data_IF_224557147047
#
_entry.id   IF_224557147047
#
_cell.length_a   1.000
_cell.length_b   1.000
_cell.length_c   1.000
_cell.angle_alpha   90.00
_cell.angle_beta   90.00
_cell.angle_gamma   90.00
#
_symmetry.space_group_name_H-M   'P 1'
#
loop_
_entity.id
_entity.type
_entity.pdbx_description
1 polymer ?
#
# COMPACT_ATOMS: atom_id res chain seq x y z
N UNK A 1 -18.81 12.81 -12.70
CA UNK A 1 -16.77 14.02 -12.93
C UNK A 1 -16.77 13.54 -11.29
N UNK A 2 -15.16 13.44 -11.28
CA UNK A 2 -14.47 13.60 -10.01
C UNK A 2 -14.46 15.26 -9.80
N UNK A 3 -14.55 15.51 -8.20
CA UNK A 3 -14.32 17.09 -8.07
C UNK A 3 -13.42 16.92 -7.22
N UNK A 4 -11.86 17.74 -7.52
CA UNK A 4 -10.48 16.97 -6.85
C UNK A 4 -10.88 18.60 -5.69
N UNK A 5 -11.49 19.23 -5.46
CA UNK A 5 -11.49 20.58 -4.67
C UNK A 5 -12.32 19.73 -3.48
N UNK A 6 -13.44 19.19 -3.68
CA UNK A 6 -13.74 18.19 -2.69
C UNK A 6 -13.00 17.10 -1.92
N UNK A 7 -12.21 17.10 -3.09
CA UNK A 7 -11.19 15.31 -2.33
C UNK A 7 -10.67 16.37 -1.13
N UNK A 8 -10.07 17.25 -1.97
CA UNK A 8 -8.39 18.17 -1.23
C UNK A 8 -9.08 18.58 0.44
N UNK A 9 -11.10 19.14 0.05
CA UNK A 9 -11.00 19.48 1.66
C UNK A 9 -11.26 19.05 2.41
N UNK A 10 -11.18 17.41 2.15
CA UNK A 10 -10.97 16.32 3.48
C UNK A 10 -9.34 15.99 3.93
N UNK A 11 -8.52 16.97 3.58
CA UNK A 11 -7.05 16.98 3.96
C UNK A 11 -6.99 18.29 4.62
N UNK A 12 -5.90 18.42 5.76
CA UNK A 12 -5.46 19.30 6.37
C UNK A 12 -5.14 20.13 5.24
N UNK A 13 -4.88 21.30 5.61
CA UNK A 13 -4.78 22.94 4.46
C UNK A 13 -2.92 22.73 3.94
N UNK A 14 -2.18 22.37 4.77
CA UNK A 14 -0.47 21.75 4.51
C UNK A 14 -0.38 20.59 3.53
N UNK A 15 -1.43 19.73 3.58
CA UNK A 15 -1.31 18.39 2.39
C UNK A 15 -1.66 18.83 1.28
N UNK A 16 -2.37 19.96 1.09
CA UNK A 16 -3.47 19.93 -0.23
C UNK A 16 -2.70 20.44 -1.70
N UNK A 17 -1.43 20.71 -0.90
CA UNK A 17 0.11 20.96 -2.06
C UNK A 17 -0.15 19.99 -3.07
N UNK A 18 0.05 18.66 -2.10
CA UNK A 18 0.23 17.18 -2.69
C UNK A 18 -1.09 16.43 -3.39
N UNK A 19 -1.46 17.89 -4.42
CA UNK A 19 -2.66 17.35 -5.32
C UNK A 19 -2.83 15.89 -6.08
N UNK A 20 -1.86 15.41 -6.58
CA UNK A 20 -1.76 14.45 -7.22
C UNK A 20 -1.78 12.69 -6.16
N UNK A 21 -0.80 12.93 -5.14
CA UNK A 21 -0.89 12.01 -4.33
C UNK A 21 -2.20 11.81 -3.72
N UNK A 22 -3.02 13.01 -3.40
CA UNK A 22 -4.06 13.18 -2.79
C UNK A 22 -5.25 11.92 -3.70
N UNK A 23 -5.22 12.69 -5.13
CA UNK A 23 -6.38 11.91 -6.39
C UNK A 23 -5.71 10.58 -6.11
N UNK A 24 -4.30 10.12 -6.12
CA UNK A 24 -4.15 8.31 -6.14
C UNK A 24 -4.68 8.17 -4.85
N UNK A 25 -4.33 8.66 -3.44
CA UNK A 25 -4.78 7.86 -2.67
C UNK A 25 -6.88 7.84 -2.61
N UNK A 26 -6.95 8.83 -3.31
CA UNK A 26 -8.79 8.70 -3.55
C UNK A 26 -9.19 7.29 -4.15
N UNK A 27 -8.43 7.31 -5.30
CA UNK A 27 -8.45 5.98 -6.54
C UNK A 27 -8.07 4.90 -5.82
N UNK A 28 -6.90 4.86 -4.88
CA UNK A 28 -6.89 3.89 -4.18
C UNK A 28 -7.97 3.28 -2.96
N UNK A 29 -8.61 4.25 -2.63
CA UNK A 29 -10.02 4.14 -1.67
C UNK A 29 -10.76 3.45 -2.49
N UNK A 30 -11.34 4.14 -3.67
CA UNK A 30 -12.23 3.61 -4.90
C UNK A 30 -12.29 1.74 -5.44
N UNK A 31 -10.72 1.68 -6.03
CA UNK A 31 -10.06 0.15 -5.87
C UNK A 31 -10.49 -0.73 -4.64
N UNK A 32 -10.01 -0.22 -3.45
CA UNK A 32 -10.32 -0.98 -1.96
C UNK A 32 -12.00 -0.96 -1.69
N UNK A 33 -12.47 -0.49 -2.37
CA UNK A 33 -13.77 -0.84 -2.03
C UNK A 33 -14.19 -1.74 -2.66
N UNK A 34 -13.91 -1.67 -4.09
CA UNK A 34 -14.61 -2.54 -5.64
C UNK A 34 -13.73 -3.78 -4.47
N UNK A 35 -12.77 -4.17 -4.43
CA UNK A 35 -12.23 -5.60 -3.78
C UNK A 35 -12.94 -6.19 -2.71
N UNK A 36 -12.82 -5.45 -1.70
CA UNK A 36 -14.05 -5.52 -0.76
C UNK A 36 -15.16 -5.69 -0.43
N UNK A 37 -15.84 -5.29 -1.84
CA UNK A 37 -17.13 -5.75 -1.90
C UNK A 37 -17.25 -6.69 -2.87
N UNK A 38 -16.15 -7.12 -2.89
CA UNK A 38 -16.83 -8.59 -4.58
C UNK A 38 -16.67 -9.87 -3.46
N UNK A 39 -17.29 -10.65 -4.82
CA UNK A 39 -17.23 -12.32 -4.00
C UNK A 39 -15.19 -12.75 -3.46
N UNK A 40 -14.84 -12.00 -3.35
CA UNK A 40 -13.49 -12.03 -3.10
C UNK A 40 -12.67 -11.83 -2.36
N UNK A 41 -13.49 -10.72 -1.36
CA UNK A 41 -12.98 -10.19 -0.38
C UNK A 41 -12.49 -11.06 0.58
N UNK A 42 -12.63 -12.47 1.40
CA UNK A 42 -12.22 -13.54 1.97
C UNK A 42 -11.06 -13.48 1.79
N UNK A 43 -10.57 -13.59 0.09
CA UNK A 43 -9.10 -14.25 0.11
C UNK A 43 -7.68 -13.20 -0.06
N UNK A 44 -8.49 -11.86 0.37
CA UNK A 44 -7.44 -11.01 0.16
C UNK A 44 -7.36 -10.69 1.55
N UNK A 45 -5.72 -10.17 2.19
CA UNK A 45 -5.45 -8.94 3.25
C UNK A 45 -4.57 -8.01 2.71
N UNK A 46 -5.19 -6.71 2.86
CA UNK A 46 -4.21 -5.73 2.57
C UNK A 46 -2.94 -5.40 3.61
N UNK A 47 -1.72 -4.92 3.00
CA UNK A 47 -0.41 -4.61 3.51
C UNK A 47 -0.01 -3.70 2.59
N UNK A 48 1.54 -3.38 3.41
CA UNK A 48 1.94 -2.56 2.62
C UNK A 48 2.26 -1.41 2.66
N UNK A 49 2.70 -0.42 2.59
CA UNK A 49 2.73 1.15 2.57
C UNK A 49 2.05 1.49 2.62
N UNK A 50 0.43 1.36 1.56
CA UNK A 50 -0.67 2.00 1.54
C UNK A 50 -1.61 1.41 3.04
N UNK A 51 -1.11 -0.01 3.35
CA UNK A 51 -2.31 -0.16 4.18
C UNK A 51 -1.53 0.64 5.31
N UNK A 52 -0.06 0.82 5.91
CA UNK A 52 -0.11 2.00 6.51
C UNK A 52 -0.60 3.50 6.68
N UNK A 53 -0.59 3.42 5.60
CA UNK A 53 -1.17 4.75 5.18
C UNK A 53 -2.63 5.07 5.97
N UNK A 54 -3.19 4.25 5.18
CA UNK A 54 -5.02 4.72 5.13
C UNK A 54 -5.57 4.07 6.01
N UNK A 55 -4.53 3.02 6.73
CA UNK A 55 -5.58 2.54 8.07
C UNK A 55 -4.89 2.81 9.34
N UNK A 56 -3.35 3.08 9.93
CA UNK A 56 -2.74 3.54 10.68
C UNK A 56 -1.86 5.21 11.04
N UNK A 57 -2.62 5.52 9.62
CA UNK A 57 -2.20 7.17 9.57
C UNK A 57 -0.53 7.44 8.94
N UNK A 58 0.02 6.71 8.34
CA UNK A 58 1.11 7.28 8.12
C UNK A 58 1.37 8.36 7.59
N UNK A 59 2.79 9.01 7.91
CA UNK A 59 2.41 9.94 7.41
C UNK A 59 3.69 10.96 6.22
N UNK A 60 3.84 9.39 5.61
CA UNK A 60 3.69 9.25 4.01
C UNK A 60 2.96 8.98 3.16
N UNK A 61 2.89 9.05 1.89
CA UNK A 61 1.92 8.88 1.11
C UNK A 61 2.68 7.64 0.63
N UNK A 62 1.98 6.70 -0.46
CA UNK A 62 2.25 5.01 -0.84
C UNK A 62 1.47 5.30 -2.37
N UNK A 63 2.06 4.32 -2.79
CA UNK A 63 1.60 4.29 -4.48
C UNK A 63 0.66 3.14 -4.58
N UNK A 64 1.33 1.62 -4.43
CA UNK A 64 0.77 0.70 -4.92
C UNK A 64 -0.72 -0.53 -3.83
N UNK A 65 -1.01 -1.03 -3.81
CA UNK A 65 -2.02 -1.66 -3.16
C UNK A 65 -1.39 -3.09 -3.10
N UNK A 66 -0.83 -3.40 -2.08
CA UNK A 66 0.03 -4.59 -1.97
C UNK A 66 -1.32 -5.82 -0.92
N UNK A 67 -1.30 -7.20 -1.36
CA UNK A 67 -2.30 -7.58 -0.68
C UNK A 67 -1.19 -9.35 -0.22
N UNK A 68 -1.86 -9.58 0.73
CA UNK A 68 -1.56 -11.48 1.01
C UNK A 68 -2.75 -11.98 0.49
N UNK A 69 -2.68 -13.33 -0.50
CA UNK A 69 -3.27 -13.98 -1.12
C UNK A 69 -3.60 -15.22 -0.54
N UNK A 70 -5.05 -15.51 -0.30
CA UNK A 70 -5.47 -16.77 0.26
C UNK A 70 -6.38 -17.83 -0.35
N UNK A 71 -5.36 -18.22 -1.71
CA UNK A 71 -5.89 -18.91 -2.37
C UNK A 71 -6.82 -18.31 -3.39
N UNK A 72 -6.41 -17.07 -3.27
CA UNK A 72 -7.42 -16.36 -4.74
C UNK A 72 -6.17 -17.31 -6.18
N UNK A 73 -7.22 -17.65 -6.99
CA UNK A 73 -6.19 -18.42 -8.66
C UNK A 73 -6.42 -16.75 -9.16
N UNK A 74 -5.33 -17.05 -9.99
CA UNK A 74 -5.00 -16.63 -11.04
C UNK A 74 -6.37 -16.04 -12.31
N UNK A 75 -7.52 -17.07 -12.44
CA UNK A 75 -8.77 -16.79 -12.95
C UNK A 75 -9.77 -15.84 -12.31
N UNK A 76 -9.57 -16.29 -10.76
CA UNK A 76 -10.08 -15.09 -9.90
C UNK A 76 -10.01 -13.72 -10.07
N UNK A 77 -8.50 -14.01 -10.06
CA UNK A 77 -7.71 -12.18 -9.68
C UNK A 77 -7.84 -11.62 -11.24
N UNK A 78 -7.92 -12.08 -12.41
CA UNK A 78 -8.25 -11.80 -13.78
C UNK A 78 -9.55 -11.25 -13.64
N UNK A 79 -10.74 -11.99 -12.92
CA UNK A 79 -12.27 -11.63 -12.54
C UNK A 79 -12.45 -10.58 -11.86
N UNK A 80 -11.37 -10.22 -11.12
CA UNK A 80 -11.26 -9.26 -10.03
C UNK A 80 -11.24 -7.90 -10.53
N UNK A 81 -9.97 -7.64 -11.46
CA UNK A 81 -9.55 -7.06 -12.13
C UNK A 81 -10.91 -6.39 -12.83
N UNK A 82 -11.44 -7.17 -13.99
CA UNK A 82 -12.60 -6.66 -14.56
C UNK A 82 -13.74 -6.07 -13.37
N UNK A 83 -13.99 -6.60 -12.30
CA UNK A 83 -14.90 -5.89 -11.31
C UNK A 83 -14.30 -4.57 -11.22
N UNK A 84 -12.91 -4.39 -10.94
CA UNK A 84 -12.36 -3.32 -10.68
C UNK A 84 -12.58 -2.15 -11.69
N UNK A 85 -12.54 -2.63 -12.83
CA UNK A 85 -12.68 -1.75 -14.22
C UNK A 85 -14.08 -1.12 -14.23
N UNK A 86 -15.23 -2.17 -14.61
CA UNK A 86 -16.53 -2.01 -14.22
C UNK A 86 -17.09 -0.88 -13.22
N UNK A 87 -17.01 -1.12 -11.98
CA UNK A 87 -17.18 -0.48 -11.30
C UNK A 87 -16.14 1.81 -11.17
N UNK A 88 -15.51 0.99 -11.70
CA UNK A 88 -14.37 2.87 -11.78
C UNK A 88 -15.08 3.40 -13.22
N UNK A 89 -15.57 2.66 -13.97
CA UNK A 89 -15.91 3.28 -14.95
C UNK A 89 -17.22 3.33 -15.31
N UNK A 90 -18.06 2.86 -14.32
CA UNK A 90 -19.60 3.35 -13.75
C UNK A 90 -19.43 5.14 -12.93
N UNK A 91 -18.18 5.29 -12.53
CA UNK A 91 -18.13 6.56 -12.14
C UNK A 91 -17.56 7.91 -13.05
N UNK A 92 -17.22 7.02 -14.47
CA UNK A 92 -17.22 7.95 -15.52
C UNK A 92 -15.76 7.88 -16.06
N UNK A 93 -14.85 7.03 -15.06
CA UNK A 93 -13.33 7.02 -15.39
C UNK A 93 -13.32 6.13 -17.03
N UNK A 94 -11.96 6.57 -17.17
CA UNK A 94 -11.28 5.86 -18.31
C UNK A 94 -10.60 4.96 -18.08
N UNK A 95 -10.71 3.67 -18.01
CA UNK A 95 -9.54 2.68 -17.10
C UNK A 95 -9.27 1.59 -18.24
N UNK A 96 -7.39 1.62 -18.27
CA UNK A 96 -7.10 0.65 -18.65
C UNK A 96 -6.49 -0.17 -18.06
N UNK A 97 -6.66 -1.81 -18.12
CA UNK A 97 -6.15 -2.84 -17.31
C UNK A 97 -5.54 -3.49 -18.00
N UNK A 98 -3.84 -4.05 -17.31
CA UNK A 98 -3.51 -5.00 -17.78
C UNK A 98 -2.75 -6.05 -16.70
N UNK A 99 -2.81 -7.43 -16.74
CA UNK A 99 -2.63 -8.57 -15.61
C UNK A 99 -1.29 -8.92 -15.55
N UNK A 100 -0.58 -9.60 -15.06
CA UNK A 100 0.47 -10.45 -15.19
C UNK A 100 -0.06 -11.38 -13.96
N UNK A 101 0.58 -12.83 -14.12
CA UNK A 101 0.16 -13.48 -13.58
C UNK A 101 1.14 -14.56 -12.91
N UNK A 102 2.20 -14.15 -13.50
CA UNK A 102 3.53 -15.39 -13.47
C UNK A 102 4.41 -15.05 -11.94
N UNK A 103 4.20 -16.26 -11.00
CA UNK A 103 4.78 -15.98 -9.85
C UNK A 103 4.09 -15.19 -8.90
N UNK A 104 3.58 -14.15 -9.22
CA UNK A 104 2.74 -13.17 -8.24
C UNK A 104 1.82 -12.56 -9.12
N UNK A 105 0.82 -12.21 -8.49
CA UNK A 105 -0.39 -11.58 -9.41
C UNK A 105 -0.59 -10.29 -9.42
N UNK A 106 -0.53 -9.28 -10.46
CA UNK A 106 -0.46 -7.88 -10.61
C UNK A 106 -1.36 -7.42 -11.48
N UNK A 107 -2.07 -6.33 -11.03
CA UNK A 107 -2.68 -5.78 -11.73
C UNK A 107 -2.15 -4.35 -12.23
N UNK A 108 -1.97 -3.89 -13.37
CA UNK A 108 -1.83 -2.32 -13.36
C UNK A 108 -2.75 -1.59 -14.02
N UNK A 109 -3.83 -0.90 -13.26
CA UNK A 109 -4.44 -0.13 -13.48
C UNK A 109 -4.36 1.72 -14.09
N UNK A 110 -4.45 1.90 -15.03
CA UNK A 110 -3.97 3.03 -15.59
C UNK A 110 -5.69 4.01 -16.11
N UNK A 111 -5.52 5.34 -15.56
CA UNK A 111 -6.32 5.93 -15.60
C UNK A 111 -5.92 6.98 -16.47
N UNK A 112 -5.94 7.51 -17.84
CA UNK A 112 -5.67 8.55 -18.63
C UNK A 112 -6.61 9.37 -18.79
N UNK A 113 -6.25 10.37 -19.50
CA UNK A 113 -6.77 12.11 -18.98
C UNK A 113 -7.10 12.54 -17.43
N UNK A 114 -7.06 11.62 -16.77
CA UNK A 114 -7.49 12.20 -14.99
C UNK A 114 -6.50 13.52 -14.83
N UNK A 115 -5.63 13.00 -14.69
CA UNK A 115 -4.64 14.39 -14.29
C UNK A 115 -4.68 15.62 -15.08
N UNK A 116 -4.89 15.65 -16.91
CA UNK A 116 -5.14 16.70 -17.38
C UNK A 116 -6.60 17.53 -17.21
N UNK A 117 -7.56 16.39 -17.16
CA UNK A 117 -8.85 16.70 -16.60
C UNK A 117 -9.18 17.30 -15.34
N UNK A 118 -8.55 17.00 -14.36
CA UNK A 118 -8.47 17.91 -13.12
C UNK A 118 -7.36 19.21 -13.45
N UNK A 119 -6.59 19.42 -14.15
CA UNK A 119 -6.11 20.49 -14.32
C UNK A 119 -4.42 20.10 -13.13
N UNK A 120 -4.14 19.06 -13.40
CA UNK A 120 -2.88 18.90 -12.61
C UNK A 120 -1.69 18.43 -13.97
N UNK A 121 -2.14 18.45 -14.97
CA UNK A 121 -0.68 17.87 -15.59
C UNK A 121 -1.37 18.56 -17.25
N UNK A 122 -0.26 19.29 -18.47
CA UNK A 122 -0.63 20.38 -19.30
C UNK A 122 -0.44 18.87 -20.23
N UNK A 123 -0.24 17.66 -19.96
CA UNK A 123 0.19 16.25 -20.85
C UNK A 123 -1.20 15.76 -21.32
N UNK A 124 -2.03 15.63 -21.97
CA UNK A 124 -3.21 14.35 -21.83
C UNK A 124 -2.70 13.08 -21.64
N UNK A 125 -1.32 12.70 -22.26
CA UNK A 125 -0.64 11.52 -22.05
C UNK A 125 -0.53 10.84 -20.88
N UNK A 126 -0.41 11.33 -20.35
CA UNK A 126 0.12 11.44 -18.22
C UNK A 126 -1.11 10.83 -17.67
N UNK A 127 -0.93 9.33 -17.35
CA UNK A 127 -1.86 8.90 -17.11
C UNK A 127 -1.53 8.43 -15.68
N UNK A 128 -2.52 8.55 -14.78
CA UNK A 128 -2.38 7.55 -13.32
C UNK A 128 -2.43 5.81 -13.19
N UNK A 129 -1.36 5.50 -12.63
CA UNK A 129 -0.60 4.47 -12.40
C UNK A 129 -1.01 4.04 -11.11
N UNK A 130 -2.00 3.29 -10.89
CA UNK A 130 -1.87 2.47 -9.89
C UNK A 130 -1.81 0.45 -9.53
N UNK A 131 -0.88 -0.28 -8.67
CA UNK A 131 -0.78 -1.31 -9.03
C UNK A 131 -1.39 -2.03 -7.81
N UNK A 132 -2.05 -3.37 -8.49
CA UNK A 132 -2.56 -4.35 -7.30
C UNK A 132 -1.68 -5.44 -7.14
N UNK A 133 -1.03 -6.08 -6.55
CA UNK A 133 -0.36 -6.74 -6.35
C UNK A 133 -0.26 -7.67 -4.88
N UNK A 134 -0.04 -9.24 -5.75
CA UNK A 134 -0.78 -9.99 -4.61
C UNK A 134 0.35 -10.97 -4.52
N UNK A 135 0.74 -11.65 -3.61
CA UNK A 135 1.83 -13.02 -3.01
C UNK A 135 1.10 -13.76 -2.12
N UNK A 136 1.07 -15.15 -2.38
CA UNK A 136 0.30 -16.25 -1.90
C UNK A 136 1.35 -15.91 -0.57
N UNK A 137 0.29 -16.37 0.28
CA UNK A 137 0.60 -16.23 2.11
C UNK A 137 0.62 -17.68 2.64
N UNK A 138 1.68 -17.73 2.98
CA UNK A 138 2.60 -19.34 3.72
C UNK A 138 2.10 -19.22 5.43
N UNK A 139 1.87 -18.28 5.50
CA UNK A 139 1.69 -18.26 7.35
C UNK A 139 0.48 -18.04 7.22
N UNK A 140 -0.06 -18.27 8.64
CA UNK A 140 -1.28 -18.88 8.86
C UNK A 140 -1.47 -17.40 9.85
N UNK A 141 -2.54 -16.33 9.50
CA UNK A 141 -2.86 -15.49 10.42
C UNK A 141 -4.54 -15.02 10.64
N UNK A 142 -5.33 -14.42 11.13
CA UNK A 142 -6.19 -14.03 11.08
C UNK A 142 -6.17 -12.32 11.02
N UNK A 143 -6.39 -11.76 10.04
CA UNK A 143 -6.68 -10.38 9.06
C UNK A 143 -7.52 -9.38 10.44
N UNK A 144 -6.65 -8.43 10.83
CA UNK A 144 -7.61 -7.55 11.19
C UNK A 144 -9.19 -7.14 10.49
N UNK A 145 -10.31 -6.53 10.96
CA UNK A 145 -11.17 -6.33 10.23
C UNK A 145 -11.25 -4.60 10.43
N UNK A 146 -10.48 -3.31 9.80
CA UNK A 146 -10.68 -2.00 10.21
C UNK A 146 -11.62 -1.39 9.08
N UNK A 147 -12.51 -0.59 9.86
CA UNK A 147 -14.03 0.51 8.75
C UNK A 147 -12.59 1.45 8.07
N UNK A 148 -13.07 1.25 6.80
CA UNK A 148 -12.75 2.40 6.05
C UNK A 148 -13.92 3.26 6.18
N UNK A 149 -13.79 4.30 6.44
CA UNK A 149 -14.50 5.79 6.21
C UNK A 149 -14.03 6.95 5.81
N UNK A 150 -13.73 7.24 5.35
CA UNK A 150 -13.32 8.62 3.90
C UNK A 150 -14.11 8.26 2.47
N UNK A 151 -14.15 10.06 2.44
CA UNK A 151 -14.92 10.20 1.40
C UNK A 151 -16.30 9.85 1.26
N UNK A 152 -16.89 8.73 0.35
CA UNK A 152 -18.16 8.60 0.11
C UNK A 152 -17.97 6.76 0.47
N UNK A 153 -17.12 6.30 0.60
CA UNK A 153 -16.79 5.13 1.19
C UNK A 153 -16.69 4.79 2.62
N UNK A 154 -17.59 3.41 2.49
CA UNK A 154 -18.01 2.89 4.10
C UNK A 154 -17.46 1.61 3.73
N UNK A 155 -16.87 0.61 4.00
CA UNK A 155 -16.42 -0.88 4.19
C UNK A 155 -15.62 -1.09 4.63
N UNK A 156 -16.22 -2.37 4.93
CA UNK A 156 -15.13 -3.39 5.95
C UNK A 156 -13.86 -3.81 5.41
N UNK A 157 -12.67 -4.04 5.66
CA UNK A 157 -11.50 -4.34 4.96
C UNK A 157 -11.05 -5.60 5.69
N UNK A 158 -10.11 -6.27 4.90
CA UNK A 158 -9.49 -7.30 6.02
C UNK A 158 -7.80 -6.89 5.39
N UNK A 159 -7.36 -6.71 6.59
CA UNK A 159 -5.94 -5.68 7.09
C UNK A 159 -4.41 -6.99 7.03
N UNK A 160 -3.35 -7.13 7.26
CA UNK A 160 -2.50 -7.70 7.82
C UNK A 160 -2.54 -6.99 9.14
N UNK A 161 -2.66 -7.74 10.31
CA UNK A 161 -2.33 -7.12 11.75
C UNK A 161 -0.97 -6.88 12.08
N UNK A 162 -1.06 -4.52 12.47
CA UNK A 162 0.12 -4.32 12.71
C UNK A 162 1.26 -5.33 13.31
N UNK A 163 1.35 -6.35 13.79
CA UNK A 163 2.67 -6.90 14.49
C UNK A 163 3.25 -7.39 13.43
N UNK A 164 2.43 -8.36 12.72
CA UNK A 164 2.65 -8.92 11.27
C UNK A 164 3.35 -8.21 10.11
N UNK A 165 2.63 -6.89 10.55
CA UNK A 165 2.90 -5.76 9.17
C UNK A 165 4.45 -5.32 9.52
N UNK A 166 4.44 -5.29 10.67
CA UNK A 166 6.33 -4.94 11.15
C UNK A 166 7.29 -6.07 10.58
N UNK A 167 7.05 -7.14 11.07
CA UNK A 167 8.08 -8.50 10.99
C UNK A 167 8.02 -8.62 9.23
N UNK A 168 6.95 -8.52 8.46
CA UNK A 168 7.18 -8.13 7.14
C UNK A 168 8.18 -7.07 6.61
N UNK A 169 8.05 -6.08 7.20
CA UNK A 169 8.71 -4.98 6.91
C UNK A 169 10.41 -5.37 7.58
N UNK A 170 10.66 -5.72 8.66
CA UNK A 170 11.89 -6.13 8.86
C UNK A 170 12.26 -7.13 8.09
N UNK A 171 11.39 -7.84 7.50
CA UNK A 171 12.00 -9.23 6.20
C UNK A 171 12.00 -8.16 5.61
N UNK A 172 11.01 -7.39 5.09
CA UNK A 172 12.01 -6.88 3.42
C UNK A 172 12.99 -6.41 3.25
N UNK A 173 13.30 -5.58 4.91
CA UNK A 173 14.33 -4.42 4.87
C UNK A 173 15.65 -5.19 4.89
N UNK A 174 15.56 -6.78 5.37
CA UNK A 174 16.88 -7.13 5.31
C UNK A 174 17.23 -7.96 4.00
N UNK A 175 16.09 -8.55 3.43
CA UNK A 175 16.29 -9.64 2.14
C UNK A 175 16.11 -8.87 1.22
N UNK A 176 16.04 -7.68 0.99
CA UNK A 176 15.59 -7.26 -0.44
C UNK A 176 17.08 -6.87 -0.71
N UNK A 177 17.18 -6.89 -2.22
CA UNK A 177 19.14 -6.68 -2.89
C UNK A 177 19.37 -5.39 -3.26
N UNK A 178 18.18 -4.71 -2.96
CA UNK A 178 18.12 -2.74 -3.13
C UNK A 178 17.60 -2.43 -2.03
N UNK A 179 17.96 -2.36 -0.87
CA UNK A 179 17.73 -1.60 0.66
C UNK A 179 16.87 -0.17 0.03
N UNK A 180 15.58 0.01 0.66
CA UNK A 180 14.96 1.13 0.52
C UNK A 180 14.49 2.06 1.82
N UNK A 181 14.88 3.15 1.79
CA UNK A 181 14.60 3.85 2.58
C UNK A 181 13.07 3.63 3.34
N UNK A 182 12.17 3.40 2.06
CA UNK A 182 10.64 3.51 3.05
C UNK A 182 10.23 2.56 3.92
N UNK A 183 11.26 0.98 3.72
CA UNK A 183 11.52 0.23 4.70
C UNK A 183 11.61 0.65 6.10
N UNK A 184 12.51 1.24 6.03
CA UNK A 184 13.46 1.64 7.47
C UNK A 184 12.01 2.72 7.91
N UNK A 185 11.94 3.45 7.08
CA UNK A 185 10.95 4.15 7.91
C UNK A 185 9.44 3.68 8.51
N UNK A 186 8.60 2.82 7.39
CA UNK A 186 7.58 2.22 8.35
C UNK A 186 8.31 1.03 9.47
N UNK A 187 9.24 0.40 9.64
CA UNK A 187 9.66 -0.13 10.55
C UNK A 187 9.64 1.26 11.88
N UNK A 188 10.30 1.53 12.04
CA UNK A 188 10.40 3.48 12.92
C UNK A 188 9.01 3.56 12.77
N UNK A 189 7.93 3.91 12.25
CA UNK A 189 6.81 4.00 12.62
C UNK A 189 5.90 3.17 12.92
N UNK A 190 5.48 2.08 12.41
CA UNK A 190 5.50 0.76 12.92
C UNK A 190 5.71 0.85 15.10
N UNK A 191 7.23 1.05 15.30
CA UNK A 191 7.36 0.87 16.53
C UNK A 191 7.11 1.78 17.49
N UNK A 192 6.75 3.10 16.58
CA UNK A 192 6.52 4.58 17.17
C UNK A 192 4.64 4.26 17.50
N UNK A 193 3.94 3.26 16.70
CA UNK A 193 2.47 3.14 17.03
C UNK A 193 2.27 2.14 17.88
N UNK A 194 3.13 1.65 18.65
CA UNK A 194 3.06 0.28 19.33
C UNK A 194 2.95 -1.15 19.09
N UNK A 195 3.75 -0.81 17.32
CA UNK A 195 4.12 -2.18 17.25
C UNK A 195 4.89 -3.43 17.75
N UNK A 196 4.94 -4.61 18.37
CA UNK A 196 5.57 -5.66 18.23
C UNK A 196 5.85 -6.63 17.34
N UNK A 197 7.02 -6.87 17.37
CA UNK A 197 8.00 -7.75 16.32
C UNK A 197 6.81 -9.25 16.64
N UNK A 198 6.19 -10.03 15.41
CA UNK A 198 5.52 -11.21 15.10
C UNK A 198 6.95 -12.37 15.55
N UNK A 199 7.13 -12.89 16.43
CA UNK A 199 8.65 -13.73 16.79
C UNK A 199 8.15 -14.91 16.21
N UNK A 200 6.73 -15.74 15.59
CA UNK A 200 6.61 -16.89 15.45
C UNK A 200 7.04 -16.74 13.56
N UNK A 201 6.68 -15.36 12.71
CA UNK A 201 7.01 -14.93 11.69
C UNK A 201 8.72 -14.92 11.35
N UNK A 202 9.20 -14.05 12.21
CA UNK A 202 10.24 -13.95 11.95
C UNK A 202 11.14 -15.24 11.98
N UNK A 203 10.77 -16.13 13.16
CA UNK A 203 11.21 -17.34 13.56
C UNK A 203 11.64 -18.40 12.58
N UNK A 204 10.11 -18.14 11.53
CA UNK A 204 10.44 -18.98 10.17
C UNK A 204 10.96 -17.99 9.45
N UNK A 205 10.76 -17.23 9.25
CA UNK A 205 11.78 -16.44 7.87
C UNK A 205 12.82 -16.03 8.30
N UNK A 206 13.15 -15.40 9.15
CA UNK A 206 14.86 -15.56 9.55
C UNK A 206 15.38 -16.17 10.49
N UNK A 207 14.88 -16.92 10.96
CA UNK A 207 15.54 -17.56 12.25
C UNK A 207 15.98 -17.07 13.27
N UNK A 208 14.81 -16.12 13.74
CA UNK A 208 14.56 -15.03 14.96
C UNK A 208 14.09 -15.34 15.93
N UNK A 209 14.30 -15.67 16.86
CA UNK A 209 13.55 -16.11 18.10
C UNK A 209 13.22 -15.01 19.22
N UNK A 210 14.15 -13.71 19.33
CA UNK A 210 13.84 -12.87 20.21
C UNK A 210 14.66 -11.79 19.95
N UNK A 211 14.09 -10.39 20.63
CA UNK A 211 14.32 -9.37 20.49
C UNK A 211 15.87 -8.95 20.37
N UNK A 212 16.70 -9.64 21.37
CA UNK A 212 18.29 -9.57 21.49
C UNK A 212 18.99 -10.08 19.70
N UNK A 213 18.36 -11.10 19.32
CA UNK A 213 18.51 -11.57 18.31
C UNK A 213 18.34 -10.57 16.86
N UNK A 214 16.91 -9.89 17.05
CA UNK A 214 17.02 -9.12 15.87
C UNK A 214 17.38 -7.56 16.32
N UNK A 215 17.77 -7.09 17.31
CA UNK A 215 18.26 -6.15 17.61
C UNK A 215 19.79 -6.38 16.73
N UNK A 216 20.72 -7.64 17.21
CA UNK A 216 21.70 -7.37 16.65
C UNK A 216 21.69 -7.82 15.11
N UNK A 217 20.99 -8.49 14.52
CA UNK A 217 20.63 -8.55 12.94
C UNK A 217 20.28 -7.21 12.35
N UNK A 218 19.73 -6.01 13.22
CA UNK A 218 19.10 -4.73 12.69
C UNK A 218 20.71 -4.09 12.67
N UNK A 219 21.43 -4.41 13.73
CA UNK A 219 22.57 -3.66 13.90
C UNK A 219 23.59 -3.40 12.66
N UNK A 220 24.03 -5.13 12.64
CA UNK A 220 24.36 -5.28 11.55
C UNK A 220 24.14 -4.91 10.10
N UNK A 221 22.90 -5.20 9.59
CA UNK A 221 22.32 -4.90 8.46
C UNK A 221 22.17 -3.20 8.21
N UNK A 222 22.62 -2.45 9.43
CA UNK A 222 22.45 -0.78 9.10
C UNK A 222 23.62 -0.26 9.05
N UNK A 223 24.75 -0.94 9.61
CA UNK A 223 25.80 -0.36 9.74
C UNK A 223 26.83 0.14 8.75
N UNK A 224 26.92 -0.84 7.67
CA UNK A 224 26.83 -0.05 5.96
C UNK A 224 26.02 0.55 5.33
N UNK A 225 25.08 0.85 5.88
CA UNK A 225 24.06 1.99 5.29
C UNK A 225 24.24 3.24 5.31
N UNK A 226 24.21 3.57 3.92
CA UNK A 226 24.25 5.47 3.66
C UNK A 226 22.85 6.14 4.43
N UNK A 227 22.91 6.05 5.48
CA UNK A 227 21.41 7.04 5.63
C UNK A 227 20.93 7.96 5.01
N UNK A 228 21.77 9.16 4.57
CA UNK A 228 21.08 10.07 3.64
C UNK A 228 21.25 9.40 1.98
N UNK A 229 21.04 8.71 1.73
CA UNK A 229 20.69 7.52 0.72
C UNK A 229 19.47 7.57 0.82
N UNK A 230 19.48 6.34 1.72
CA UNK A 230 17.78 5.92 2.31
C UNK A 230 17.02 7.12 2.81
N UNK A 231 17.09 7.94 3.13
CA UNK A 231 16.11 9.38 3.45
C UNK A 231 15.80 10.18 2.17
N UNK A 232 16.16 9.69 1.28
CA UNK A 232 16.11 10.99 -0.12
C UNK A 232 15.41 9.87 -0.94
N UNK A 233 15.56 8.72 -0.56
CA UNK A 233 14.32 7.46 -1.24
C UNK A 233 13.02 7.58 -0.49
N UNK A 234 12.73 8.37 0.63
CA UNK A 234 11.43 8.76 1.02
C UNK A 234 10.98 9.86 1.03
N UNK A 235 11.80 11.14 0.87
CA UNK A 235 11.91 12.25 1.05
C UNK A 235 10.92 12.50 0.60
N UNK A 236 10.72 12.64 -1.06
CA UNK A 236 9.34 12.58 -2.04
C UNK A 236 8.06 12.20 -1.56
N UNK A 237 8.07 11.47 -0.67
CA UNK A 237 6.86 10.56 -0.06
C UNK A 237 6.48 11.16 0.75
N UNK A 238 7.10 12.20 1.85
CA UNK A 238 6.74 12.58 3.51
C UNK A 238 5.73 13.77 3.06
N UNK A 239 4.83 14.16 3.74
CA UNK A 239 4.15 15.50 4.04
C UNK A 239 4.92 16.46 4.65
N UNK A 240 6.16 16.18 5.47
CA UNK A 240 7.31 17.31 5.80
C UNK A 240 8.33 16.26 5.97
N UNK A 241 9.01 17.31 5.03
CA UNK A 241 10.23 16.91 4.46
C UNK A 241 11.66 17.08 6.01
N UNK A 242 10.88 17.34 7.21
CA UNK A 242 11.75 17.40 8.41
C UNK A 242 11.51 15.53 9.05
N UNK A 243 10.06 15.28 8.80
CA UNK A 243 9.67 13.85 9.87
C UNK A 243 10.73 12.60 8.97
#
# INVERSE_FOLDING_TARGET
MINLEQILAQYPEHLRAFRESILKEYLQYKILNSIFNSKYSGKLAFLGGTALRIVYGSTRFSEDLDFDNFNLSEKEFTDLGKIIQTDLEREGLKIEISTVTANAYRLKIRIPNLLFDSGLSSMSEHKILIQVDTVPQNFKYTPDKPLLNKFEIFTQISVVPRNLLLSQKIYAAINRKRTMGRDFFDIVFLYGIGAVPDFAYLKKNLKIENSQSLKKLLLEKTASLDLKILASDVEPLLFNPQD
#
